data_IF_922386291582
#
_entry.id   IF_922386291582
#
_cell.length_a   1.000
_cell.length_b   1.000
_cell.length_c   1.000
_cell.angle_alpha   90.00
_cell.angle_beta   90.00
_cell.angle_gamma   90.00
#
_symmetry.space_group_name_H-M   'P 1'
#
loop_
_entity.id
_entity.type
_entity.pdbx_description
1 polymer ?
#
# COMPACT_ATOMS: atom_id res chain seq x y z
N UNK A 1 -14.78 -10.95 -17.72
CA UNK A 1 -14.86 -10.01 -16.66
C UNK A 1 -13.88 -10.72 -15.41
N UNK A 2 -13.21 -9.97 -14.84
CA UNK A 2 -11.87 -10.68 -14.22
C UNK A 2 -12.22 -11.52 -13.08
N UNK A 3 -13.71 -10.87 -12.37
CA UNK A 3 -14.13 -11.54 -11.08
C UNK A 3 -14.92 -12.45 -11.63
N UNK A 4 -15.51 -12.59 -12.38
CA UNK A 4 -16.19 -14.21 -12.80
C UNK A 4 -15.78 -15.02 -13.24
N UNK A 5 -14.54 -14.72 -14.18
CA UNK A 5 -13.56 -15.56 -14.40
C UNK A 5 -12.78 -16.34 -13.51
N UNK A 6 -12.15 -15.78 -12.52
CA UNK A 6 -12.09 -16.25 -11.23
C UNK A 6 -13.16 -17.45 -10.78
N UNK A 7 -14.10 -16.36 -10.25
CA UNK A 7 -15.07 -17.19 -9.25
C UNK A 7 -16.03 -18.27 -9.84
N UNK A 8 -16.35 -17.86 -11.35
CA UNK A 8 -17.50 -18.61 -11.88
C UNK A 8 -18.68 -17.99 -11.75
N UNK A 9 -18.98 -16.70 -11.16
CA UNK A 9 -20.42 -16.17 -10.87
C UNK A 9 -20.24 -14.22 -11.44
N UNK A 10 -21.45 -13.50 -11.50
CA UNK A 10 -21.45 -12.59 -11.57
C UNK A 10 -21.47 -11.77 -10.41
N UNK A 11 -20.79 -10.68 -9.69
CA UNK A 11 -20.62 -10.02 -8.89
C UNK A 11 -22.19 -8.78 -8.77
N UNK A 12 -22.68 -9.24 -7.71
CA UNK A 12 -23.97 -8.49 -7.29
C UNK A 12 -24.12 -7.42 -6.00
N UNK A 13 -23.91 -8.01 -4.57
CA UNK A 13 -23.50 -7.61 -4.15
C UNK A 13 -22.69 -8.13 -2.63
N UNK A 14 -22.41 -7.93 -1.49
CA UNK A 14 -21.50 -8.53 -0.73
C UNK A 14 -22.28 -9.82 -0.17
N UNK A 15 -23.53 -9.27 0.02
CA UNK A 15 -24.30 -10.32 0.70
C UNK A 15 -24.39 -11.83 -0.56
N UNK A 16 -24.53 -11.96 -1.59
CA UNK A 16 -24.22 -12.56 -2.87
C UNK A 16 -22.68 -13.58 -2.36
N UNK A 17 -22.24 -12.35 -3.05
CA UNK A 17 -20.19 -13.12 -2.66
C UNK A 17 -20.05 -13.87 -1.37
N UNK A 18 -20.43 -13.33 -0.46
CA UNK A 18 -20.49 -13.71 0.98
C UNK A 18 -20.88 -15.21 1.27
N UNK A 19 -22.18 -15.71 0.43
CA UNK A 19 -22.87 -16.88 0.23
C UNK A 19 -22.48 -17.72 -0.41
N UNK A 20 -21.63 -17.49 -1.70
CA UNK A 20 -21.00 -18.06 -2.88
C UNK A 20 -19.36 -18.47 -2.48
N UNK A 21 -19.06 -17.63 -1.30
CA UNK A 21 -17.66 -18.14 -1.36
C UNK A 21 -17.76 -18.27 0.16
N UNK A 22 -16.39 -19.40 0.63
CA UNK A 22 -16.34 -20.39 1.81
C UNK A 22 -14.38 -20.17 2.01
N UNK A 23 -14.47 -19.42 3.39
CA UNK A 23 -13.18 -18.80 3.50
C UNK A 23 -12.66 -19.64 4.52
N UNK A 24 -11.35 -20.68 4.17
CA UNK A 24 -10.97 -21.72 4.56
C UNK A 24 -9.82 -21.21 5.01
N UNK A 25 -9.33 -21.07 6.16
CA UNK A 25 -8.01 -20.35 6.68
C UNK A 25 -7.25 -19.15 5.26
N UNK A 26 -6.37 -19.62 5.00
CA UNK A 26 -5.53 -18.88 3.56
C UNK A 26 -6.27 -18.64 2.01
N UNK A 27 -7.33 -19.45 2.35
CA UNK A 27 -8.23 -19.66 0.51
C UNK A 27 -9.52 -19.43 1.12
N UNK A 28 -9.88 -19.59 -0.44
CA UNK A 28 -11.40 -19.06 -0.87
C UNK A 28 -11.69 -20.39 -1.97
N UNK A 29 -12.66 -21.16 -1.27
CA UNK A 29 -13.47 -21.73 -2.13
C UNK A 29 -14.81 -20.89 -2.61
N UNK A 30 -14.93 -21.18 -4.01
CA UNK A 30 -15.39 -20.45 -4.92
C UNK A 30 -16.77 -21.85 -5.02
N UNK A 31 -17.76 -21.37 -4.39
CA UNK A 31 -19.03 -22.68 -4.40
C UNK A 31 -19.42 -23.40 -5.90
N UNK A 32 -19.71 -22.15 -6.89
CA UNK A 32 -20.01 -22.38 -7.95
C UNK A 32 -19.26 -23.60 -8.87
N UNK A 33 -18.18 -23.23 -8.73
CA UNK A 33 -17.09 -23.84 -9.32
C UNK A 33 -16.04 -24.82 -8.94
N UNK A 34 -16.48 -25.14 -8.14
CA UNK A 34 -15.19 -26.01 -7.28
C UNK A 34 -14.15 -25.63 -6.62
N UNK A 35 -13.74 -24.73 -7.27
CA UNK A 35 -12.41 -23.90 -7.71
C UNK A 35 -11.74 -23.14 -5.94
N UNK A 36 -10.57 -23.87 -5.19
CA UNK A 36 -9.63 -23.19 -4.16
C UNK A 36 -8.94 -22.54 -5.00
N UNK A 37 -8.83 -21.13 -4.38
CA UNK A 37 -7.97 -20.47 -4.67
C UNK A 37 -6.99 -19.57 -3.20
N UNK A 38 -5.43 -19.49 -3.51
CA UNK A 38 -4.90 -18.87 -1.96
C UNK A 38 -5.30 -17.22 -1.82
N UNK A 39 -6.20 -17.00 -1.00
CA UNK A 39 -6.01 -15.68 -0.78
C UNK A 39 -4.92 -15.14 -0.01
N UNK A 40 -4.11 -15.89 0.48
CA UNK A 40 -3.41 -16.01 1.61
C UNK A 40 -3.71 -15.10 2.82
N UNK A 41 -2.71 -14.44 4.04
CA UNK A 41 -2.87 -14.11 4.55
C UNK A 41 -2.56 -12.56 5.14
N UNK A 42 -3.86 -11.60 5.19
CA UNK A 42 -3.11 -10.23 5.53
C UNK A 42 -3.14 -9.73 6.79
N UNK A 43 -1.93 -8.83 7.28
CA UNK A 43 -1.75 -8.47 8.26
C UNK A 43 -1.63 -6.50 7.87
N UNK A 44 -1.74 -6.06 9.15
CA UNK A 44 -1.28 -4.28 8.64
C UNK A 44 0.00 -3.95 9.61
N UNK A 45 1.08 -4.20 9.33
CA UNK A 45 1.80 -3.92 10.34
C UNK A 45 1.98 -2.25 10.57
N UNK A 46 2.76 -1.86 11.24
CA UNK A 46 3.11 -0.36 11.54
C UNK A 46 5.09 -0.45 10.87
N UNK A 47 5.12 0.83 10.31
CA UNK A 47 6.56 1.02 9.93
C UNK A 47 7.50 0.45 11.23
N UNK A 48 7.20 0.38 12.73
CA UNK A 48 7.93 0.52 13.76
C UNK A 48 8.03 -0.71 13.88
N UNK A 49 7.23 -1.57 13.48
CA UNK A 49 7.30 -3.09 13.35
C UNK A 49 7.76 -3.72 12.72
N UNK A 50 7.74 -3.34 11.26
CA UNK A 50 8.34 -3.81 9.98
C UNK A 50 10.34 -3.75 9.99
N UNK A 51 10.49 -2.02 10.41
CA UNK A 51 11.73 -1.77 10.86
C UNK A 51 12.27 -2.90 12.29
N UNK A 52 11.80 -3.24 13.18
CA UNK A 52 12.07 -3.74 14.52
C UNK A 52 12.30 -5.37 13.55
N UNK A 53 11.32 -6.20 12.95
CA UNK A 53 11.59 -7.31 12.33
C UNK A 53 12.61 -7.61 10.82
N UNK A 54 12.85 -6.63 10.44
CA UNK A 54 14.00 -6.21 9.33
C UNK A 54 15.39 -6.07 9.94
N UNK A 55 15.67 -5.83 10.73
CA UNK A 55 16.78 -5.10 12.07
C UNK A 55 16.71 -6.82 12.40
N UNK A 56 16.16 -7.67 13.00
CA UNK A 56 16.08 -9.14 13.70
C UNK A 56 16.38 -9.89 12.40
N UNK A 57 16.25 -9.71 11.01
CA UNK A 57 16.64 -10.59 9.84
C UNK A 57 17.88 -9.65 9.57
N UNK A 58 18.38 -9.33 9.60
CA UNK A 58 20.05 -8.82 9.27
C UNK A 58 20.92 -9.72 10.56
N UNK A 59 21.13 -9.61 11.18
CA UNK A 59 21.54 -10.28 12.68
C UNK A 59 21.04 -11.10 12.75
N UNK A 60 20.09 -12.59 12.27
CA UNK A 60 20.61 -13.55 11.87
C UNK A 60 20.66 -14.09 10.80
N UNK A 61 20.68 -13.67 9.57
CA UNK A 61 20.68 -14.28 8.13
C UNK A 61 21.82 -13.42 7.52
N UNK A 62 22.58 -14.19 6.69
CA UNK A 62 23.72 -13.64 6.18
C UNK A 62 23.73 -14.00 4.70
N UNK A 63 22.55 -14.35 3.94
CA UNK A 63 22.07 -14.59 3.08
C UNK A 63 21.24 -13.23 2.55
N UNK A 64 21.12 -12.79 3.59
CA UNK A 64 19.55 -11.24 2.94
C UNK A 64 20.62 -10.06 2.99
N UNK A 65 21.99 -10.49 3.58
CA UNK A 65 22.83 -9.45 4.29
C UNK A 65 23.54 -9.21 2.12
N UNK A 66 24.11 -8.11 2.37
CA UNK A 66 24.79 -7.59 0.70
C UNK A 66 24.39 -6.21 0.42
N UNK A 67 24.54 -6.12 -0.96
CA UNK A 67 24.35 -4.45 -2.04
C UNK A 67 23.40 -4.65 -2.18
N UNK A 68 22.13 -3.50 -2.17
CA UNK A 68 21.17 -3.38 -2.71
C UNK A 68 21.36 -2.54 -3.97
N UNK A 69 20.30 -3.58 -4.91
CA UNK A 69 20.82 -3.00 -6.30
C UNK A 69 19.17 -2.47 -6.62
N UNK A 70 19.76 -1.56 -7.47
CA UNK A 70 18.21 -0.31 -8.15
C UNK A 70 18.04 -0.39 -9.54
N UNK A 71 16.97 -0.89 -9.91
CA UNK A 71 16.82 -0.82 -11.44
C UNK A 71 15.66 -0.20 -12.26
N UNK A 72 15.42 0.47 -13.42
CA UNK A 72 14.14 0.39 -13.90
C UNK A 72 13.87 -0.53 -14.14
N UNK A 73 12.96 -0.95 -14.44
CA UNK A 73 11.86 -2.29 -15.53
C UNK A 73 10.70 -1.39 -16.27
N UNK A 74 10.71 -1.45 -17.59
CA UNK A 74 9.61 -1.15 -18.51
C UNK A 74 8.69 -2.52 -18.45
N UNK A 75 7.90 -2.61 -18.07
CA UNK A 75 6.70 -3.99 -18.59
C UNK A 75 5.59 -3.97 -17.89
N UNK A 76 4.56 -4.28 -18.11
CA UNK A 76 2.92 -4.46 -17.36
C UNK A 76 3.45 -5.17 -16.11
N UNK A 77 3.05 -4.61 -15.17
CA UNK A 77 3.19 -5.09 -13.79
C UNK A 77 2.30 -6.74 -13.74
N UNK A 78 0.95 -6.52 -14.82
CA UNK A 78 0.87 -8.10 -14.76
C UNK A 78 1.23 -8.76 -15.41
N UNK A 79 2.10 -9.00 -16.40
CA UNK A 79 3.56 -9.56 -16.92
C UNK A 79 3.95 -10.07 -15.60
N UNK A 80 4.48 -9.18 -15.03
CA UNK A 80 5.57 -9.24 -13.88
C UNK A 80 5.22 -10.13 -12.76
N UNK A 81 3.70 -9.90 -12.63
CA UNK A 81 2.88 -10.83 -11.86
C UNK A 81 2.91 -12.29 -11.82
N UNK A 82 2.29 -12.74 -13.49
CA UNK A 82 2.77 -14.04 -14.13
C UNK A 82 3.73 -14.57 -14.27
N UNK A 83 4.57 -13.79 -14.07
CA UNK A 83 6.07 -14.19 -14.51
C UNK A 83 6.37 -15.44 -13.28
N UNK A 84 6.73 -16.65 -13.12
CA UNK A 84 6.62 -17.81 -12.26
C UNK A 84 8.28 -17.42 -11.78
N UNK A 85 9.27 -16.85 -12.15
CA UNK A 85 10.70 -16.39 -11.82
C UNK A 85 10.44 -15.70 -10.95
N UNK A 86 9.38 -14.64 -10.54
CA UNK A 86 8.79 -14.33 -9.09
C UNK A 86 7.79 -14.75 -8.36
N UNK A 87 7.97 -16.09 -8.29
CA UNK A 87 7.52 -16.89 -7.51
C UNK A 87 8.31 -16.57 -5.92
N UNK A 88 7.61 -15.99 -4.87
CA UNK A 88 8.02 -15.43 -3.49
C UNK A 88 8.49 -13.71 -3.64
N UNK A 89 8.47 -13.17 -4.93
CA UNK A 89 8.68 -11.76 -4.76
C UNK A 89 8.08 -10.91 -3.95
N UNK A 90 8.07 -9.99 -3.74
CA UNK A 90 6.96 -8.92 -3.18
C UNK A 90 6.92 -7.32 -3.90
N UNK A 91 5.63 -7.33 -4.02
CA UNK A 91 5.50 -6.22 -5.19
C UNK A 91 4.50 -5.10 -4.29
N UNK A 92 5.08 -3.84 -4.25
CA UNK A 92 4.19 -2.76 -3.86
C UNK A 92 3.33 -2.66 -4.71
N UNK A 93 1.42 -1.93 -4.50
CA UNK A 93 0.67 -1.84 -4.97
C UNK A 93 0.34 -0.61 -4.44
N UNK A 94 0.00 0.52 -5.43
CA UNK A 94 -0.57 1.60 -4.98
C UNK A 94 -2.36 0.98 -5.00
N UNK A 95 -2.98 1.94 -3.55
CA UNK A 95 -3.97 1.35 -2.86
C UNK A 95 -4.56 2.90 -1.93
N UNK A 96 -5.70 2.59 -1.33
CA UNK A 96 -5.94 3.85 -0.38
C UNK A 96 -5.61 3.02 0.86
N UNK A 97 -6.30 4.46 2.15
CA UNK A 97 -5.50 3.55 3.53
C UNK A 97 -6.83 2.55 4.03
N UNK A 98 -7.72 2.14 3.32
CA UNK A 98 -8.38 0.85 3.54
C UNK A 98 -8.01 -0.15 2.97
N UNK A 99 -6.73 -0.57 1.93
CA UNK A 99 -6.83 -1.78 1.16
C UNK A 99 -7.63 -2.12 -0.20
N UNK A 100 -8.02 -0.72 -0.66
CA UNK A 100 -8.99 -1.23 -1.70
C UNK A 100 -8.39 -0.31 -2.61
N UNK A 101 -8.63 -0.10 -4.28
CA UNK A 101 -8.25 0.56 -5.01
C UNK A 101 -9.31 1.05 -5.89
N UNK A 102 -10.43 1.70 -4.99
CA UNK A 102 -11.68 1.86 -5.68
C UNK A 102 -11.31 3.58 -6.28
N UNK A 103 -12.01 3.50 -7.79
CA UNK A 103 -11.49 4.87 -8.54
C UNK A 103 -11.77 6.40 -7.94
N UNK A 104 -12.86 6.24 -7.22
CA UNK A 104 -13.26 7.66 -6.77
C UNK A 104 -13.63 7.75 -4.93
N UNK A 105 -13.43 8.68 -4.41
CA UNK A 105 -14.07 8.54 -2.89
C UNK A 105 -15.44 8.48 -2.56
N UNK A 106 -16.06 8.52 -3.68
CA UNK A 106 -17.74 8.11 -3.72
C UNK A 106 -17.77 6.36 -4.09
N UNK A 107 -16.86 5.66 -4.28
CA UNK A 107 -17.51 4.24 -4.26
C UNK A 107 -17.01 3.63 -3.38
N UNK A 108 -17.92 3.38 -2.77
CA UNK A 108 -18.02 2.16 -1.93
C UNK A 108 -17.70 0.75 -1.96
N UNK A 109 -16.93 0.14 -0.55
CA UNK A 109 -16.67 -1.84 -0.76
C UNK A 109 -17.81 -1.69 -1.33
N UNK A 110 -19.22 -1.90 -0.89
CA UNK A 110 -20.20 -2.74 -1.62
C UNK A 110 -20.44 -2.86 -3.16
N UNK A 111 -20.13 -1.39 -3.79
CA UNK A 111 -20.29 -1.38 -5.15
C UNK A 111 -19.10 -2.34 -5.92
N UNK A 112 -18.79 -2.94 -5.29
CA UNK A 112 -17.99 -4.25 -5.59
C UNK A 112 -16.44 -3.95 -6.53
N UNK A 113 -15.79 -5.24 -6.81
CA UNK A 113 -14.37 -5.36 -7.31
C UNK A 113 -14.75 -4.99 -8.70
N UNK A 114 -15.53 -6.13 -9.19
CA UNK A 114 -15.36 -6.08 -10.80
C UNK A 114 -15.22 -5.26 -11.42
N UNK A 115 -15.35 -3.46 -11.29
CA UNK A 115 -14.92 -2.08 -12.12
C UNK A 115 -13.71 -2.28 -11.98
N UNK A 116 -12.59 -2.70 -11.16
CA UNK A 116 -11.16 -2.60 -11.16
C UNK A 116 -10.82 -2.53 -12.44
N UNK A 117 -11.16 -3.77 -13.45
CA UNK A 117 -11.50 -3.81 -14.68
C UNK A 117 -10.82 -2.61 -15.74
N UNK A 118 -11.99 -2.11 -15.39
CA UNK A 118 -12.20 0.00 -16.05
C UNK A 118 -10.90 0.68 -15.85
N UNK A 119 -10.48 0.38 -14.61
CA UNK A 119 -9.01 1.52 -14.06
C UNK A 119 -7.84 0.49 -14.88
N UNK A 120 -7.34 1.55 -15.42
CA UNK A 120 -6.01 1.38 -16.13
C UNK A 120 -4.80 1.42 -15.26
N UNK A 121 -4.88 2.27 -14.43
CA UNK A 121 -3.93 2.30 -12.77
C UNK A 121 -3.52 1.27 -12.14
N UNK A 122 -2.01 1.27 -12.28
CA UNK A 122 -1.20 0.15 -11.15
C UNK A 122 -1.84 -0.68 -10.64
N UNK A 123 -2.26 0.07 -9.06
CA UNK A 123 -3.23 -0.17 -8.20
C UNK A 123 -4.07 -1.73 -8.24
N UNK A 124 -5.34 -1.35 -9.43
CA UNK A 124 -6.07 -2.26 -9.59
C UNK A 124 -5.53 -3.55 -10.60
N UNK A 125 -4.43 -2.99 -11.03
CA UNK A 125 -3.60 -3.58 -12.25
C UNK A 125 -3.05 -5.15 -11.17
N UNK A 126 -2.45 -4.51 -9.89
CA UNK A 126 -1.83 -5.10 -9.09
C UNK A 126 -3.20 -5.92 -8.43
N UNK A 127 -3.80 -5.58 -7.88
CA UNK A 127 -5.07 -6.45 -7.20
C UNK A 127 -5.81 -6.90 -7.60
N UNK A 128 -5.87 -7.31 -9.22
CA UNK A 128 -6.52 -7.97 -10.40
C UNK A 128 -5.50 -9.44 -10.59
N UNK A 129 -4.09 -9.16 -10.34
CA UNK A 129 -2.91 -10.37 -10.76
C UNK A 129 -3.15 -11.06 -9.29
N UNK A 130 -3.95 -10.55 -8.09
CA UNK A 130 -4.21 -11.62 -7.65
C UNK A 130 -5.70 -11.66 -6.55
N UNK A 131 -6.13 -11.85 -7.24
CA UNK A 131 -7.67 -11.24 -7.23
C UNK A 131 -8.42 -12.05 -5.71
N UNK A 132 -7.83 -13.31 -5.52
CA UNK A 132 -8.76 -13.97 -4.50
C UNK A 132 -8.08 -12.91 -3.09
N UNK A 133 -6.54 -12.57 -2.88
CA UNK A 133 -6.44 -11.61 -2.10
C UNK A 133 -7.27 -10.17 -1.93
N UNK A 134 -7.70 -9.63 -3.34
CA UNK A 134 -8.47 -8.38 -3.37
C UNK A 134 -9.86 -9.02 -2.81
N UNK A 135 -10.87 -9.94 -3.54
CA UNK A 135 -11.97 -10.38 -2.86
C UNK A 135 -11.75 -10.37 -1.57
N UNK A 136 -10.90 -11.55 -1.01
CA UNK A 136 -10.48 -11.31 0.57
C UNK A 136 -11.09 -9.55 1.45
N UNK A 137 -10.36 -9.08 0.92
CA UNK A 137 -9.83 -7.61 1.76
C UNK A 137 -11.25 -7.00 1.63
N UNK A 138 -12.04 -7.22 0.42
CA UNK A 138 -13.12 -6.28 0.08
C UNK A 138 -14.32 -6.89 1.32
N UNK A 139 -14.74 -7.98 0.91
CA UNK A 139 -15.93 -9.30 1.52
C UNK A 139 -15.76 -9.57 2.68
N UNK A 140 -14.33 -10.22 2.70
CA UNK A 140 -14.15 -10.94 4.14
C UNK A 140 -12.92 -10.81 5.00
N UNK A 141 -12.30 -9.90 5.64
CA UNK A 141 -11.35 -9.10 6.31
C UNK A 141 -12.36 -9.10 7.67
N UNK A 142 -12.07 -9.38 8.43
CA UNK A 142 -12.08 -8.31 9.57
C UNK A 142 -12.38 -7.01 9.71
N UNK A 143 -13.40 -6.54 10.28
CA UNK A 143 -13.33 -5.00 10.62
C UNK A 143 -13.95 -4.66 12.20
N UNK A 144 -13.32 -4.85 13.12
CA UNK A 144 -13.60 -5.18 14.40
C UNK A 144 -14.51 -6.64 14.24
N UNK A 145 -16.04 -6.33 14.60
CA UNK A 145 -16.57 -7.10 14.79
C UNK A 145 -17.42 -7.57 13.53
N UNK A 146 -17.27 -6.74 12.01
CA UNK A 146 -17.82 -6.64 11.16
C UNK A 146 -16.51 -7.80 10.04
N UNK A 147 -17.85 -8.74 9.07
CA UNK A 147 -17.03 -9.47 8.12
C UNK A 147 -17.10 -8.22 6.70
N UNK A 148 -16.13 -8.19 6.23
CA UNK A 148 -15.24 -7.38 4.89
C UNK A 148 -15.76 -5.94 5.37
N UNK A 149 -15.27 -5.56 4.31
CA UNK A 149 -16.02 -3.42 4.10
C UNK A 149 -16.52 -3.11 3.70
N UNK A 150 -17.16 -1.73 4.36
CA UNK A 150 -18.15 -1.17 4.13
C UNK A 150 -17.94 -0.01 4.19
N UNK A 151 -18.54 0.90 3.46
CA UNK A 151 -19.57 2.64 3.61
C UNK A 151 -19.09 2.99 4.90
N UNK A 152 -19.76 2.28 6.03
CA UNK A 152 -19.13 2.63 7.27
C UNK A 152 -18.20 2.07 8.29
N UNK A 153 -17.29 1.15 7.67
CA UNK A 153 -16.83 0.28 8.62
C UNK A 153 -15.42 0.06 7.41
N UNK A 154 -14.16 0.54 7.69
CA UNK A 154 -13.14 0.16 6.84
C UNK A 154 -11.78 0.16 7.59
N UNK A 155 -10.99 -1.11 6.84
CA UNK A 155 -9.44 -0.78 7.44
C UNK A 155 -8.74 0.78 7.42
N UNK A 156 -8.39 1.21 8.46
CA UNK A 156 -7.77 2.40 8.44
C UNK A 156 -6.11 2.49 8.76
N UNK A 157 -5.32 2.28 7.50
CA UNK A 157 -3.54 2.22 7.79
C UNK A 157 -3.00 3.75 8.47
N UNK A 158 -3.92 4.99 8.38
CA UNK A 158 -3.73 6.34 9.24
C UNK A 158 -4.38 6.13 10.86
N UNK A 159 -4.87 5.09 11.27
CA UNK A 159 -5.66 5.61 12.72
C UNK A 159 -4.80 5.48 13.70
N UNK A 160 -3.26 5.20 13.91
CA UNK A 160 -2.40 5.25 15.06
C UNK A 160 -1.61 6.42 14.42
N UNK A 161 -1.36 7.38 13.78
CA UNK A 161 -0.82 8.85 13.13
C UNK A 161 -2.10 9.57 13.54
N UNK A 162 -3.16 9.53 12.77
CA UNK A 162 -4.45 10.16 13.08
C UNK A 162 -4.57 11.00 14.71
N UNK A 163 -4.82 9.66 15.40
CA UNK A 163 -4.78 10.29 17.03
C UNK A 163 -3.50 10.13 17.70
N UNK A 164 -2.47 10.26 16.83
CA UNK A 164 -1.06 11.05 17.91
C UNK A 164 -1.21 12.58 16.97
N UNK A 165 -1.81 12.70 15.63
CA UNK A 165 -1.41 14.05 15.37
C UNK A 165 -3.36 15.11 16.30
N UNK A 166 -4.40 14.33 16.67
CA UNK A 166 -4.79 14.82 17.35
C UNK A 166 -4.29 15.30 18.81
N UNK A 167 -3.48 14.26 19.36
CA UNK A 167 -2.97 14.57 20.93
C UNK A 167 -2.44 15.93 20.84
N UNK A 168 -1.22 16.42 19.44
CA UNK A 168 -0.54 17.28 19.18
C UNK A 168 -1.58 18.50 19.20
N UNK A 169 -2.49 18.31 17.89
CA UNK A 169 -3.71 19.37 18.47
C UNK A 169 -4.36 20.47 19.54
N UNK A 170 -4.46 18.77 20.52
CA UNK A 170 -4.65 19.31 21.83
C UNK A 170 -3.95 20.45 22.57
N UNK A 171 -2.44 20.20 22.45
CA UNK A 171 -0.96 20.57 22.67
C UNK A 171 -1.08 22.33 21.84
N UNK A 172 -1.77 22.37 21.11
CA UNK A 172 -1.53 23.41 20.46
C UNK A 172 -3.08 24.42 20.40
N UNK A 173 -3.84 23.82 21.37
CA UNK A 173 -5.41 24.20 21.40
C UNK A 173 -5.29 25.52 22.12
N UNK A 174 -4.35 26.10 22.64
CA UNK A 174 -4.38 27.68 22.94
C UNK A 174 -4.73 28.94 22.11
N UNK A 175 -5.35 28.38 20.75
CA UNK A 175 -4.90 29.08 19.97
C UNK A 175 -6.58 28.92 18.73
N UNK A 176 -6.51 29.53 17.26
CA UNK A 176 -7.53 29.81 16.84
C UNK A 176 -8.53 28.63 15.98
N UNK A 177 -7.43 27.18 16.18
CA UNK A 177 -7.80 25.75 15.73
C UNK A 177 -8.42 24.95 17.26
N UNK A 178 -9.47 25.44 18.53
CA UNK A 178 -9.98 24.59 18.92
C UNK A 178 -10.63 24.09 18.39
N UNK A 179 -11.62 23.77 17.28
CA UNK A 179 -12.72 22.96 16.90
C UNK A 179 -11.80 22.04 16.04
N UNK A 180 -11.18 22.34 15.94
CA UNK A 180 -10.41 21.11 15.00
C UNK A 180 -9.71 19.87 15.78
N UNK A 181 -10.92 18.71 15.38
CA UNK A 181 -10.32 17.61 16.32
C UNK A 181 -10.13 16.46 15.46
N UNK A 182 -9.65 16.68 14.62
CA UNK A 182 -9.41 15.17 13.65
C UNK A 182 -8.30 16.08 12.37
N UNK A 183 -7.38 15.58 11.76
CA UNK A 183 -6.21 16.23 11.09
C UNK A 183 -6.85 16.09 9.61
N UNK A 184 -7.79 15.38 9.25
CA UNK A 184 -8.68 14.75 8.05
C UNK A 184 -10.37 14.23 8.26
N UNK A 185 -11.25 14.33 7.36
CA UNK A 185 -11.90 13.25 6.61
C UNK A 185 -10.83 12.07 6.06
N UNK A 186 -11.69 11.26 6.62
CA UNK A 186 -11.79 10.15 5.99
C UNK A 186 -12.88 9.35 4.98
N UNK A 187 -12.98 9.23 3.90
CA UNK A 187 -13.64 8.75 2.70
C UNK A 187 -13.33 7.72 1.89
N UNK A 188 -13.92 6.79 2.26
CA UNK A 188 -13.37 5.19 1.22
C UNK A 188 -11.76 5.22 1.16
N UNK A 189 -11.28 5.25 2.24
CA UNK A 189 -9.49 5.68 2.14
C UNK A 189 -8.92 6.89 1.79
N UNK A 190 -9.13 7.67 1.52
CA UNK A 190 -8.92 8.65 1.07
C UNK A 190 -8.86 9.53 2.51
N UNK A 191 -7.78 10.40 2.69
CA UNK A 191 -7.79 11.11 3.63
C UNK A 191 -7.59 12.72 3.21
N UNK A 192 -8.69 13.09 3.41
CA UNK A 192 -9.31 14.64 3.58
C UNK A 192 -9.16 15.90 3.94
N UNK A 193 -7.83 16.09 4.16
CA UNK A 193 -7.78 17.70 5.12
C UNK A 193 -8.38 18.62 4.46
N UNK A 194 -9.37 19.21 5.48
CA UNK A 194 -8.98 20.83 4.93
C UNK A 194 -7.60 21.87 4.95
N UNK A 195 -7.91 23.42 3.94
CA UNK A 195 -6.53 23.82 4.38
C UNK A 195 -6.13 24.64 5.90
N UNK A 196 -7.35 24.32 6.74
CA UNK A 196 -6.81 24.66 7.88
C UNK A 196 -6.08 23.23 9.26
N UNK A 197 -6.77 22.19 8.50
CA UNK A 197 -5.97 21.10 9.09
C UNK A 197 -4.57 20.35 8.31
N UNK A 198 -4.92 21.15 7.24
CA UNK A 198 -3.08 21.22 6.87
C UNK A 198 -2.08 22.26 7.01
N UNK A 199 -2.74 23.49 7.31
CA UNK A 199 -2.06 24.33 8.40
C UNK A 199 -1.20 24.05 9.47
N UNK A 200 -2.11 23.02 10.23
CA UNK A 200 -2.55 22.45 11.98
C UNK A 200 -1.18 21.66 11.94
N UNK A 201 -1.45 20.38 10.87
CA UNK A 201 -0.65 19.52 10.63
C UNK A 201 1.16 20.23 9.98
N UNK A 202 0.93 20.88 9.40
CA UNK A 202 2.17 21.51 8.83
C UNK A 202 2.63 22.38 10.15
N UNK A 203 2.61 23.00 11.02
CA UNK A 203 2.61 23.43 12.16
C UNK A 203 3.11 22.50 13.37
N UNK A 204 2.47 21.70 13.37
CA UNK A 204 3.11 20.11 14.27
C UNK A 204 4.32 19.30 13.85
N UNK A 205 4.52 19.39 12.26
CA UNK A 205 5.57 18.61 11.87
C UNK A 205 6.73 19.85 11.58
N UNK A 206 6.38 21.18 11.64
CA UNK A 206 7.82 21.88 12.00
C UNK A 206 8.26 22.40 13.06
N UNK A 207 7.40 21.95 13.67
CA UNK A 207 7.81 21.72 15.49
C UNK A 207 8.48 20.36 16.15
N UNK A 208 8.45 19.36 15.73
CA UNK A 208 9.57 18.21 15.75
C UNK A 208 10.70 17.85 15.52
N UNK A 209 11.21 17.68 16.40
CA UNK A 209 12.85 17.16 16.26
C UNK A 209 13.18 15.87 15.51
N UNK A 210 13.93 15.76 15.20
CA UNK A 210 14.42 14.45 14.10
C UNK A 210 13.59 12.72 14.46
N UNK A 211 13.83 12.71 15.59
CA UNK A 211 13.64 11.71 16.99
C UNK A 211 12.33 11.56 16.48
N UNK A 212 11.06 12.84 17.13
CA UNK A 212 9.99 12.80 17.17
C UNK A 212 9.41 12.76 15.39
N UNK A 213 10.12 13.04 14.67
CA UNK A 213 9.58 13.10 13.23
C UNK A 213 9.38 11.59 12.97
N UNK A 214 10.58 10.97 13.21
CA UNK A 214 10.38 9.60 13.55
C UNK A 214 9.56 8.66 14.17
N UNK A 215 9.56 8.87 14.85
CA UNK A 215 8.53 8.31 15.56
C UNK A 215 7.45 8.56 15.21
N UNK A 216 6.40 10.10 14.96
CA UNK A 216 5.09 9.98 14.08
C UNK A 216 5.06 9.14 12.50
N UNK A 217 5.93 9.46 11.83
CA UNK A 217 6.26 8.42 10.65
C UNK A 217 6.23 6.63 10.98
N UNK A 218 6.81 6.32 11.95
CA UNK A 218 6.34 4.91 12.44
C UNK A 218 5.24 4.25 12.56
N UNK A 219 4.40 5.56 12.90
CA UNK A 219 2.70 4.99 13.25
C UNK A 219 1.79 4.49 11.39
N UNK A 220 2.57 5.01 10.66
CA UNK A 220 1.88 4.68 9.53
C UNK A 220 2.18 3.29 9.17
N UNK A 221 0.23 2.59 9.20
CA UNK A 221 0.73 0.90 8.40
C UNK A 221 0.48 0.65 7.44
N UNK A 222 0.81 -0.74 6.53
CA UNK A 222 0.66 -0.57 5.41
C UNK A 222 -0.26 -1.85 5.05
N UNK A 223 -0.40 -2.35 4.17
CA UNK A 223 -1.30 -3.55 4.55
C UNK A 223 -0.32 -4.73 3.74
N UNK A 224 -0.28 -5.46 4.08
CA UNK A 224 0.92 -7.08 3.17
C UNK A 224 0.01 -8.47 3.50
N UNK A 225 -0.27 -8.74 1.89
CA UNK A 225 -0.81 -9.97 1.63
C UNK A 225 -0.13 -11.04 1.21
N UNK A 226 -0.02 -11.82 2.04
CA UNK A 226 1.50 -12.96 2.42
C UNK A 226 0.74 -13.86 1.15
N UNK A 227 1.84 -14.36 0.66
CA UNK A 227 1.44 -15.93 -0.02
C UNK A 227 0.09 -15.87 -0.98
N UNK A 228 -0.14 -14.58 -1.24
CA UNK A 228 -1.62 -14.34 -2.58
C UNK A 228 -1.12 -15.35 -3.79
N UNK A 229 -1.91 -16.07 -4.02
CA UNK A 229 -1.66 -16.75 -5.41
C UNK A 229 -2.59 -15.87 -6.72
N UNK A 230 -1.19 -15.60 -7.62
CA UNK A 230 -1.45 -15.54 -8.64
C UNK A 230 -2.11 -16.24 -9.49
N UNK A 231 -3.55 -15.52 -10.06
CA UNK A 231 -4.90 -15.86 -10.49
C UNK A 231 -5.20 -15.29 -12.06
N UNK A 232 -4.52 -14.98 -12.16
CA UNK A 232 -4.39 -14.56 -13.79
C UNK A 232 -3.26 -15.33 -14.86
N UNK A 233 -3.48 -15.84 -16.37
CA UNK A 233 -3.26 -15.64 -16.98
C UNK A 233 -2.35 -17.48 -16.65
N UNK A 234 -3.24 -18.52 -16.23
CA UNK A 234 -2.69 -19.76 -15.47
C UNK A 234 -1.97 -19.58 -14.31
N UNK A 235 -1.38 -18.66 -14.12
CA UNK A 235 -0.24 -18.63 -12.87
C UNK A 235 -0.75 -19.25 -11.90
N UNK A 236 -0.10 -19.73 -10.89
CA UNK A 236 -0.10 -20.63 -9.91
C UNK A 236 0.61 -20.30 -8.59
N UNK A 237 1.98 -19.68 -8.80
CA UNK A 237 2.96 -19.38 -8.01
C UNK A 237 2.03 -18.51 -6.81
N UNK A 238 2.87 -18.34 -5.63
CA UNK A 238 2.44 -16.94 -4.99
C UNK A 238 3.08 -15.76 -4.56
N UNK A 239 3.03 -14.80 -4.19
CA UNK A 239 3.49 -13.41 -4.17
C UNK A 239 3.36 -13.08 -3.05
N UNK A 240 4.25 -11.94 -2.50
CA UNK A 240 3.60 -11.00 -1.41
C UNK A 240 3.07 -9.33 -1.85
N UNK A 241 1.92 -9.20 -1.63
CA UNK A 241 1.82 -7.71 -2.41
C UNK A 241 1.42 -6.33 -0.96
N UNK A 242 2.33 -5.48 -1.47
CA UNK A 242 2.72 -4.76 -0.42
C UNK A 242 1.43 -2.99 -0.37
N UNK A 243 0.13 -3.41 -0.06
CA UNK A 243 -0.34 -2.31 -0.40
C UNK A 243 -0.31 -0.86 0.75
N UNK A 244 0.32 -0.19 -0.21
CA UNK A 244 0.71 1.60 0.38
C UNK A 244 -0.02 2.33 -0.40
N UNK A 245 -0.81 3.56 0.78
CA UNK A 245 -1.52 4.31 -0.02
C UNK A 245 0.03 5.83 0.44
N UNK A 246 -0.47 6.76 -0.46
CA UNK A 246 0.07 8.60 -0.45
C UNK A 246 -1.26 8.99 -0.05
N UNK A 247 -0.65 10.28 0.33
CA UNK A 247 -2.06 11.57 -0.03
C UNK A 247 -2.97 11.99 -1.33
N UNK A 248 -4.17 11.78 -0.99
CA UNK A 248 -5.03 12.12 -2.10
C UNK A 248 -4.74 14.11 -2.30
N UNK A 249 -3.89 14.34 -3.12
CA UNK A 249 -3.03 15.60 -2.77
C UNK A 249 -4.05 15.98 -4.44
N UNK A 250 -4.67 16.04 -5.19
CA UNK A 250 -5.15 16.08 -6.71
C UNK A 250 -7.01 16.43 -6.08
N UNK A 251 -7.28 15.35 -5.07
CA UNK A 251 -8.45 15.67 -4.42
C UNK A 251 -9.10 17.05 -3.95
N UNK A 252 -8.36 17.87 -3.85
CA UNK A 252 -8.21 19.68 -3.04
C UNK A 252 -7.58 20.46 -4.24
N UNK A 253 -7.70 21.82 -3.48
CA UNK A 253 -7.23 22.49 -4.29
C UNK A 253 -6.49 23.53 -3.59
N UNK A 254 -5.82 22.72 -2.98
CA UNK A 254 -4.49 23.25 -1.60
C UNK A 254 -3.29 23.26 -2.29
N UNK A 255 -2.42 24.33 -2.33
CA UNK A 255 -1.10 24.05 -3.02
C UNK A 255 -0.07 23.35 -2.72
N UNK A 256 0.82 22.49 -3.83
CA UNK A 256 1.93 21.81 -3.05
C UNK A 256 2.62 22.06 -2.09
N UNK A 257 3.01 23.31 -1.19
CA UNK A 257 3.74 23.96 -0.50
C UNK A 257 2.71 23.12 0.87
N UNK A 258 1.65 23.26 0.43
CA UNK A 258 0.77 23.00 2.06
C UNK A 258 0.58 21.39 2.10
N UNK A 259 0.51 20.88 1.09
CA UNK A 259 0.42 19.50 1.35
C UNK A 259 2.00 18.65 1.32
N UNK A 260 2.83 19.28 1.41
CA UNK A 260 4.57 18.82 0.85
C UNK A 260 5.01 17.94 2.10
N UNK A 261 4.54 18.46 3.64
CA UNK A 261 5.18 18.19 4.70
C UNK A 261 4.49 16.73 5.20
N UNK A 262 3.08 16.70 5.28
CA UNK A 262 2.12 15.44 5.05
C UNK A 262 2.58 14.43 4.07
N UNK A 263 2.21 14.94 2.94
CA UNK A 263 2.72 14.14 1.53
C UNK A 263 4.03 13.22 1.31
N UNK A 264 5.00 13.85 2.06
CA UNK A 264 6.48 13.48 2.09
C UNK A 264 6.56 12.28 3.13
N UNK A 265 6.26 12.92 4.84
CA UNK A 265 5.74 12.51 5.75
C UNK A 265 5.10 10.85 5.38
N UNK A 266 4.17 10.65 4.79
CA UNK A 266 3.45 9.02 4.22
C UNK A 266 4.02 8.22 3.44
N UNK A 267 4.51 9.34 2.07
CA UNK A 267 5.68 8.77 1.01
C UNK A 267 7.07 7.90 1.80
N UNK A 268 7.41 8.62 2.93
CA UNK A 268 8.84 7.91 3.16
C UNK A 268 8.38 7.01 3.95
N UNK A 269 6.75 7.21 4.73
CA UNK A 269 7.00 5.95 6.08
C UNK A 269 6.56 4.56 4.62
N UNK A 270 5.53 4.99 3.66
CA UNK A 270 4.99 3.92 2.77
C UNK A 270 6.67 3.04 2.20
N UNK A 271 7.26 3.58 1.61
CA UNK A 271 8.68 3.06 0.90
C UNK A 271 9.64 2.23 2.02
N UNK A 272 10.02 2.57 3.45
CA UNK A 272 10.06 2.69 4.49
C UNK A 272 9.89 1.27 4.95
N UNK A 273 8.43 0.82 5.20
CA UNK A 273 7.76 -0.26 5.09
C UNK A 273 7.83 -0.73 4.31
N UNK A 274 7.77 -0.99 2.93
CA UNK A 274 7.84 -1.58 1.72
C UNK A 274 9.38 -2.44 1.52
N UNK A 275 10.44 -1.41 2.14
CA UNK A 275 11.45 -1.89 2.15
C UNK A 275 11.42 -2.91 3.38
N UNK A 276 11.44 -2.72 4.56
CA UNK A 276 11.12 -3.54 5.21
C UNK A 276 10.44 -5.15 5.72
N UNK A 277 9.36 -4.81 4.92
CA UNK A 277 8.35 -5.79 4.48
C UNK A 277 9.22 -6.75 3.65
N UNK A 278 10.36 -6.47 2.39
CA UNK A 278 11.03 -6.79 1.44
C UNK A 278 12.12 -7.90 2.00
N UNK A 279 12.12 -7.51 3.08
CA UNK A 279 13.67 -7.97 3.98
C UNK A 279 13.21 -8.89 4.40
N UNK A 280 11.74 -9.03 5.57
CA UNK A 280 11.43 -10.26 5.97
C UNK A 280 10.81 -11.01 4.56
N UNK A 281 9.95 -10.62 4.20
CA UNK A 281 9.91 -11.20 2.53
C UNK A 281 10.98 -12.09 1.93
N UNK A 282 12.31 -11.70 1.72
CA UNK A 282 13.49 -12.65 1.57
C UNK A 282 13.62 -13.40 1.74
N UNK A 283 13.87 -13.25 3.42
CA UNK A 283 14.46 -14.48 4.86
C UNK A 283 13.08 -15.52 4.43
N UNK A 284 11.71 -15.26 4.16
CA UNK A 284 10.77 -15.84 4.29
C UNK A 284 10.58 -16.98 3.01
N UNK A 285 10.87 -16.13 1.68
CA UNK A 285 10.98 -16.89 0.61
C UNK A 285 12.20 -17.42 0.09
N UNK A 286 13.30 -16.57 0.67
CA UNK A 286 14.30 -16.71 -0.39
C UNK A 286 14.33 -16.02 -1.25
N UNK A 287 13.44 -14.87 -1.50
CA UNK A 287 13.03 -14.61 -3.15
C UNK A 287 13.47 -12.27 -2.77
N UNK A 288 14.89 -11.86 -3.45
CA UNK A 288 15.19 -10.61 -2.80
C UNK A 288 14.19 -9.55 -4.22
N UNK A 289 13.45 -9.99 -4.61
CA UNK A 289 13.00 -8.79 -5.62
C UNK A 289 11.78 -8.51 -4.80
N UNK A 290 11.99 -6.73 -4.88
CA UNK A 290 10.84 -5.87 -4.59
C UNK A 290 10.70 -4.61 -6.18
N UNK A 291 9.16 -5.03 -6.54
CA UNK A 291 8.68 -4.23 -7.29
C UNK A 291 8.30 -2.87 -6.82
N UNK A 292 8.63 -2.02 -7.02
CA UNK A 292 8.03 -0.58 -6.72
C UNK A 292 7.22 0.31 -7.87
N UNK A 293 6.23 0.42 -7.24
CA UNK A 293 5.00 1.71 -8.12
C UNK A 293 5.76 2.72 -7.96
N UNK A 294 5.74 3.97 -8.98
CA UNK A 294 5.82 5.63 -8.00
C UNK A 294 4.56 6.27 -7.43
N UNK A 295 4.12 5.60 -6.35
CA UNK A 295 3.22 5.96 -5.01
C UNK A 295 2.36 7.24 -5.46
N UNK A 296 1.27 7.22 -5.73
CA UNK A 296 0.53 8.71 -5.72
C UNK A 296 0.91 9.43 -6.78
N UNK A 297 1.60 9.20 -7.54
CA UNK A 297 2.05 9.79 -8.89
C UNK A 297 1.34 10.50 -10.05
N UNK A 298 0.05 9.45 -10.00
CA UNK A 298 -1.23 9.24 -11.06
C UNK A 298 -2.01 10.11 -10.11
N UNK A 299 -3.17 9.22 -10.31
CA UNK A 299 -4.65 10.07 -9.99
C UNK A 299 -4.20 10.68 -8.59
N UNK A 300 -3.56 10.44 -7.45
CA UNK A 300 -3.37 11.38 -6.17
C UNK A 300 -2.52 12.41 -6.34
N UNK A 301 -2.01 12.67 -7.60
CA UNK A 301 -1.38 14.43 -7.71
C UNK A 301 0.21 14.29 -6.67
N UNK A 302 0.84 13.08 -6.23
CA UNK A 302 2.07 13.69 -5.59
C UNK A 302 2.95 13.85 -6.32
N UNK A 303 3.60 14.98 -6.22
CA UNK A 303 4.46 15.73 -6.57
C UNK A 303 5.79 14.35 -7.33
N UNK A 304 6.37 14.18 -8.54
CA UNK A 304 7.28 13.45 -8.48
C UNK A 304 8.49 13.44 -7.58
N UNK A 305 8.95 15.18 -7.21
CA UNK A 305 10.28 14.90 -6.28
C UNK A 305 10.25 14.14 -5.26
N UNK A 306 8.71 14.30 -4.52
CA UNK A 306 8.44 13.99 -3.20
C UNK A 306 8.56 12.21 -3.34
N UNK A 307 7.93 11.74 -4.22
CA UNK A 307 8.08 10.17 -4.41
C UNK A 307 9.52 9.56 -4.80
N UNK A 308 10.39 10.43 -5.65
CA UNK A 308 11.80 9.56 -5.73
C UNK A 308 12.74 10.31 -4.94
N UNK A 309 12.41 11.43 -3.80
CA UNK A 309 13.37 11.59 -2.43
C UNK A 309 12.73 10.22 -1.74
N UNK A 310 11.47 10.10 -1.35
CA UNK A 310 11.41 8.87 -0.88
C UNK A 310 11.98 7.46 -1.00
N UNK A 311 11.89 7.21 -1.93
CA UNK A 311 12.82 6.07 -2.24
C UNK A 311 14.04 5.95 -2.17
N UNK A 312 14.46 6.94 -2.55
CA UNK A 312 16.11 7.45 -2.17
C UNK A 312 16.62 7.08 -0.74
N UNK A 313 15.20 7.78 0.59
CA UNK A 313 16.05 7.67 1.38
C UNK A 313 15.58 6.01 2.02
N UNK A 314 14.96 5.50 1.28
CA UNK A 314 14.46 3.86 1.69
C UNK A 314 15.93 3.20 1.31
N UNK A 315 16.07 3.52 -0.13
CA UNK A 315 17.75 2.31 -0.31
C UNK A 315 18.62 3.35 0.72
N UNK A 316 18.55 4.17 1.30
CA UNK A 316 19.46 4.73 1.95
C UNK A 316 20.12 4.19 2.94
N UNK A 317 18.56 3.51 3.75
CA UNK A 317 18.67 3.31 4.64
C UNK A 317 18.53 1.54 4.84
N UNK A 318 18.41 1.14 3.63
CA UNK A 318 18.76 -0.32 3.32
C UNK A 318 19.25 -0.82 2.20
N UNK A 319 20.72 -0.37 2.04
CA UNK A 319 21.75 -0.45 1.31
C UNK A 319 22.11 -1.51 1.61
N UNK A 320 22.54 -1.99 2.89
CA UNK A 320 23.16 -3.11 3.28
C UNK A 320 22.32 -4.48 3.40
N UNK A 321 21.55 -4.65 2.76
CA UNK A 321 20.74 -5.62 2.09
C UNK A 321 20.68 -5.90 0.90
N UNK A 322 20.44 -7.00 0.20
CA UNK A 322 20.93 -8.02 -0.72
C UNK A 322 19.54 -7.59 -1.32
N UNK A 323 18.52 -6.63 -1.29
CA UNK A 323 17.28 -6.56 -2.22
C UNK A 323 18.03 -6.27 -3.71
N UNK A 324 16.72 -6.79 -4.80
CA UNK A 324 16.94 -6.32 -6.30
C UNK A 324 15.34 -5.44 -5.97
N UNK A 325 16.04 -4.46 -5.89
CA UNK A 325 14.66 -3.39 -6.58
C UNK A 325 14.31 -2.76 -7.74
N UNK A 326 13.09 -2.92 -8.04
CA UNK A 326 12.79 -3.05 -9.32
C UNK A 326 11.93 -1.66 -9.74
N UNK A 327 12.33 -0.45 -9.49
CA UNK A 327 10.95 0.52 -10.39
C UNK A 327 10.41 0.08 -11.79
N UNK A 328 8.46 0.00 -11.14
CA UNK A 328 8.08 -0.46 -12.53
C UNK A 328 7.66 0.59 -12.91
N UNK A 329 7.96 0.98 -14.75
CA UNK A 329 7.57 2.26 -16.08
C UNK A 329 6.55 1.51 -16.62
N UNK A 330 5.33 1.90 -16.79
CA UNK A 330 4.83 1.28 -17.94
C UNK A 330 5.06 1.78 -19.44
N UNK A 331 5.32 0.95 -20.13
CA UNK A 331 5.04 1.15 -21.69
C UNK A 331 6.25 1.79 -22.09
N UNK A 332 6.87 3.23 -21.16
CA UNK A 332 7.84 3.38 -21.68
C UNK A 332 9.38 4.04 -20.30
N UNK A 333 10.55 3.90 -20.84
CA UNK A 333 10.91 4.68 -19.44
C UNK A 333 10.70 6.00 -19.05
N UNK A 334 10.58 6.27 -17.53
CA UNK A 334 10.88 7.67 -16.95
C UNK A 334 12.09 8.26 -17.07
N UNK A 335 12.16 9.23 -17.94
CA UNK A 335 13.16 9.86 -17.90
C UNK A 335 13.45 10.28 -16.40
N UNK A 336 12.85 10.65 -15.44
CA UNK A 336 12.57 11.13 -13.80
C UNK A 336 13.75 10.46 -12.83
N UNK A 337 13.68 8.76 -13.42
CA UNK A 337 14.21 8.15 -12.72
C UNK A 337 15.95 8.25 -12.52
N UNK A 338 16.14 8.70 -13.51
CA UNK A 338 17.64 8.78 -14.52
C UNK A 338 18.27 9.27 -12.98
N UNK A 339 18.48 10.80 -12.52
CA UNK A 339 19.29 11.33 -11.09
C UNK A 339 18.96 10.21 -10.02
N UNK A 340 17.89 9.62 -9.75
CA UNK A 340 17.78 8.18 -8.45
C UNK A 340 18.79 7.17 -9.08
N UNK A 341 18.60 6.78 -9.96
CA UNK A 341 19.29 5.42 -10.41
C UNK A 341 20.78 5.57 -10.30
N UNK A 342 21.47 6.67 -11.27
CA UNK A 342 22.97 7.36 -11.43
C UNK A 342 23.43 7.42 -9.84
N UNK A 343 22.40 7.77 -8.64
CA UNK A 343 22.92 8.17 -7.51
C UNK A 343 22.88 7.01 -6.40
N UNK A 344 22.90 5.54 -6.59
CA UNK A 344 23.20 4.34 -6.21
C UNK A 344 24.09 3.71 -6.79
N UNK A 345 24.23 3.77 -8.05
CA UNK A 345 25.62 3.28 -8.85
C UNK A 345 26.95 3.86 -8.21
#
# INVERSE_FOLDING_TARGET
MWFEELTGFTEQDPSQVQQQITVQGDKLLFKNSGKVVQAGTLSTPSLAELNEQAQLVLHTDAAVTGVLSLEEVVADVQELHANPDNAGALFQVASQFNLLEMVSPDVTPEQGVTRYQNDKTQGPACAIACGAGLIYRNYFVPVGEQQGQTANKQLNMLASLEQALVRYFSLLAATDYANITSPWVMQNGYALPSKQQLILINKVLAGLNPTEYQQLKELVCIGLQYDTQVTIKQASHLVTQAYCSAMPVAYSYHSNDLWQPLASLILEAAYEATFAAAVVNAKRTGNKRLYLTLLGGGAFGNQPQWILNAIKQACTRYKDYALEVKIVSYRYSNPQLAPLLSSLT
#
